data_IF_883138037102
#
_entry.id   IF_883138037102
#
_cell.length_a   1.000
_cell.length_b   1.000
_cell.length_c   1.000
_cell.angle_alpha   90.00
_cell.angle_beta   90.00
_cell.angle_gamma   90.00
#
_symmetry.space_group_name_H-M   'P 1'
#
loop_
_entity.id
_entity.type
_entity.pdbx_description
1 polymer ?
#
# COMPACT_ATOMS: atom_id res chain seq x y z
N UNK A 1 10.85 6.63 -19.86
CA UNK A 1 9.84 5.56 -19.33
C UNK A 1 9.63 6.06 -17.91
N UNK A 2 10.58 6.66 -16.88
CA UNK A 2 10.67 6.66 -15.74
C UNK A 2 9.70 8.35 -15.72
N UNK A 3 9.32 9.03 -16.43
CA UNK A 3 8.57 10.67 -16.55
C UNK A 3 7.43 9.47 -16.56
N UNK A 4 7.13 8.79 -17.66
CA UNK A 4 5.07 8.34 -17.95
C UNK A 4 4.96 7.23 -16.33
N UNK A 5 6.04 6.69 -16.08
CA UNK A 5 5.48 5.91 -14.84
C UNK A 5 5.38 6.65 -13.35
N UNK A 6 5.99 7.39 -13.61
CA UNK A 6 5.79 9.07 -12.36
C UNK A 6 4.93 9.86 -12.59
N UNK A 7 3.88 10.18 -13.72
CA UNK A 7 2.70 10.55 -14.07
C UNK A 7 1.93 9.53 -14.18
N UNK A 8 1.85 8.45 -14.23
CA UNK A 8 0.78 7.02 -14.35
C UNK A 8 0.17 6.92 -12.72
N UNK A 9 1.27 6.65 -11.70
CA UNK A 9 1.58 6.52 -10.55
C UNK A 9 0.94 8.02 -10.03
N UNK A 10 1.25 9.28 -9.90
CA UNK A 10 1.09 10.52 -9.43
C UNK A 10 -0.62 10.62 -9.65
N UNK A 11 -1.16 10.38 -11.26
CA UNK A 11 -2.56 10.08 -11.34
C UNK A 11 -3.47 9.21 -10.65
N UNK A 12 -2.98 7.83 -10.29
CA UNK A 12 -3.23 6.83 -9.42
C UNK A 12 -3.13 7.45 -8.20
N UNK A 13 -2.06 8.00 -7.91
CA UNK A 13 -2.95 8.31 -6.01
C UNK A 13 -3.49 9.20 -5.88
N UNK A 14 -3.15 10.21 -6.85
CA UNK A 14 -4.39 11.65 -6.71
C UNK A 14 -6.16 10.90 -6.33
N UNK A 15 -6.34 9.79 -7.01
CA UNK A 15 -7.32 9.50 -7.02
C UNK A 15 -7.42 8.68 -5.57
N UNK A 16 -6.93 7.62 -5.71
CA UNK A 16 -6.53 7.02 -4.22
C UNK A 16 -6.98 7.56 -2.74
N UNK A 17 -6.20 9.05 -2.54
CA UNK A 17 -6.43 10.20 -2.04
C UNK A 17 -7.84 10.72 -1.61
N UNK A 18 -8.51 10.76 -2.91
CA UNK A 18 -9.85 11.25 -2.58
C UNK A 18 -10.30 10.22 -2.04
N UNK A 19 -10.36 8.85 -2.82
CA UNK A 19 -11.32 7.83 -2.18
C UNK A 19 -10.78 7.68 -0.40
N UNK A 20 -9.94 7.70 -0.15
CA UNK A 20 -9.52 7.36 1.48
C UNK A 20 -9.87 8.67 2.26
N UNK A 21 -10.23 10.02 1.39
CA UNK A 21 -10.90 11.10 2.43
C UNK A 21 -12.27 10.65 2.41
N UNK A 22 -12.34 10.20 1.68
CA UNK A 22 -14.30 10.09 1.54
C UNK A 22 -14.08 9.17 2.52
N UNK A 23 -13.51 7.39 2.42
CA UNK A 23 -13.85 6.78 3.53
C UNK A 23 -13.49 7.03 4.92
N UNK A 24 -12.39 7.69 5.18
CA UNK A 24 -11.90 8.09 6.71
C UNK A 24 -13.23 9.24 6.88
N UNK A 25 -13.76 10.18 5.98
CA UNK A 25 -15.15 11.11 6.39
C UNK A 25 -15.94 10.20 6.83
N UNK A 26 -16.13 9.07 6.59
CA UNK A 26 -17.75 8.08 7.24
C UNK A 26 -17.47 8.05 8.60
N UNK A 27 -16.53 8.46 9.00
CA UNK A 27 -15.98 7.92 10.91
C UNK A 27 -17.25 9.22 11.28
N UNK A 28 -17.29 10.10 10.35
CA UNK A 28 -18.13 11.58 11.26
C UNK A 28 -19.15 10.96 10.93
N UNK A 29 -19.97 10.13 9.98
CA UNK A 29 -21.42 9.54 9.79
C UNK A 29 -21.75 8.63 11.45
N UNK A 30 -20.67 7.89 12.19
CA UNK A 30 -20.93 7.35 12.98
C UNK A 30 -20.22 5.61 12.78
N UNK A 31 -19.43 5.04 14.18
CA UNK A 31 -18.81 4.35 14.17
C UNK A 31 -19.20 2.85 13.18
N UNK A 32 -20.61 2.78 13.31
CA UNK A 32 -20.96 1.67 12.82
C UNK A 32 -20.97 1.50 11.27
N UNK A 33 -21.11 2.88 10.44
CA UNK A 33 -20.83 3.15 9.26
C UNK A 33 -19.74 2.51 8.46
N UNK A 34 -18.63 3.19 9.57
CA UNK A 34 -17.30 3.19 9.21
C UNK A 34 -16.75 1.66 9.95
N UNK A 35 -16.99 0.93 10.63
CA UNK A 35 -16.30 -0.15 11.06
C UNK A 35 -17.57 -1.22 9.71
N UNK A 36 -18.46 -0.72 9.18
CA UNK A 36 -19.13 -1.77 7.97
C UNK A 36 -18.48 -1.54 6.39
N UNK A 37 -17.80 -0.46 6.26
CA UNK A 37 -16.86 0.07 4.73
C UNK A 37 -15.77 -0.33 5.47
N UNK A 38 -14.94 -0.54 6.68
CA UNK A 38 -13.49 -1.29 6.71
C UNK A 38 -13.66 -2.65 6.71
N UNK A 39 -14.81 -3.40 7.13
CA UNK A 39 -14.44 -5.08 7.01
C UNK A 39 -14.78 -5.21 5.25
N UNK A 40 -14.97 -4.45 4.60
CA UNK A 40 -14.99 -4.87 2.72
C UNK A 40 -13.08 -4.30 2.60
N UNK A 41 -12.61 -3.46 3.22
CA UNK A 41 -11.66 -3.75 3.33
C UNK A 41 -10.61 -4.78 3.67
N UNK A 42 -11.09 -6.01 5.02
CA UNK A 42 -10.35 -6.58 4.96
C UNK A 42 -10.13 -7.79 4.23
N UNK A 43 -10.73 -8.05 2.58
CA UNK A 43 -10.34 -8.96 2.25
C UNK A 43 -9.37 -9.54 1.17
N UNK A 44 -8.44 -10.47 1.23
CA UNK A 44 -7.43 -10.62 0.30
C UNK A 44 -7.07 -9.82 -0.65
N UNK A 45 -8.10 -9.42 -1.74
CA UNK A 45 -8.06 -8.82 -2.56
C UNK A 45 -7.69 -7.30 -2.27
N UNK A 46 -7.74 -6.19 -1.58
CA UNK A 46 -7.54 -4.92 -0.44
C UNK A 46 -6.00 -5.45 -0.34
N UNK A 47 -5.86 -6.31 0.49
CA UNK A 47 -4.77 -6.68 0.86
C UNK A 47 -3.43 -6.79 -0.50
N UNK A 48 -3.77 -7.56 -1.06
CA UNK A 48 -2.84 -6.60 -2.51
C UNK A 48 -2.78 -5.91 -2.81
N UNK A 49 -3.82 -5.12 -3.51
CA UNK A 49 -4.19 -3.79 -3.47
C UNK A 49 -3.37 -2.60 -3.06
N UNK A 50 -3.86 -3.00 -1.20
CA UNK A 50 -2.59 -1.76 -0.31
C UNK A 50 -1.29 -2.50 -0.86
N UNK A 51 -0.27 -3.01 -0.95
CA UNK A 51 0.89 -3.62 -1.04
C UNK A 51 0.95 -3.39 -2.42
N UNK A 52 0.51 -3.07 -3.65
CA UNK A 52 0.60 -2.38 -4.78
C UNK A 52 0.62 -0.45 -4.68
N UNK A 53 -0.42 0.00 -3.85
CA UNK A 53 -0.50 0.66 -3.73
C UNK A 53 0.44 1.65 -2.80
N UNK A 54 1.50 1.06 -1.91
CA UNK A 54 2.69 1.40 -1.15
C UNK A 54 3.52 0.95 -2.03
N UNK A 55 3.77 0.16 -3.02
CA UNK A 55 4.60 0.20 -3.69
C UNK A 55 4.53 1.39 -4.75
N UNK A 56 3.63 1.93 -5.21
CA UNK A 56 3.68 2.98 -5.78
C UNK A 56 4.01 4.35 -5.22
N UNK A 57 3.04 4.32 -3.91
CA UNK A 57 3.27 5.44 -3.34
C UNK A 57 5.38 5.95 -3.34
N UNK A 58 5.71 4.28 -2.85
CA UNK A 58 7.23 4.51 -2.96
C UNK A 58 8.06 4.73 -3.83
N UNK A 59 7.48 4.12 -4.64
CA UNK A 59 8.12 4.59 -6.53
C UNK A 59 8.19 5.92 -6.78
N UNK A 60 6.57 6.50 -6.57
CA UNK A 60 6.45 7.47 -7.03
C UNK A 60 7.31 8.55 -6.23
N UNK A 61 7.77 8.46 -5.33
CA UNK A 61 8.20 9.58 -4.25
C UNK A 61 9.74 9.23 -4.25
N UNK A 62 10.44 8.20 -4.35
CA UNK A 62 11.70 7.95 -4.71
C UNK A 62 12.18 8.45 -5.83
N UNK A 63 11.41 8.47 -7.57
CA UNK A 63 11.26 8.59 -8.63
C UNK A 63 11.20 10.21 -8.53
N UNK A 64 10.31 10.71 -7.39
CA UNK A 64 10.04 12.34 -7.76
C UNK A 64 11.13 13.11 -7.30
N UNK A 65 11.76 12.42 -6.11
CA UNK A 65 13.18 12.97 -5.69
C UNK A 65 14.33 12.81 -6.51
N UNK A 66 14.48 11.86 -6.92
CA UNK A 66 15.40 11.56 -7.95
C UNK A 66 15.44 12.71 -8.94
N UNK A 67 13.65 12.76 -9.71
CA UNK A 67 13.96 14.34 -10.76
C UNK A 67 14.25 15.42 -10.04
N UNK A 68 13.55 15.90 -8.82
CA UNK A 68 14.37 17.14 -8.18
C UNK A 68 16.08 16.96 -8.14
N UNK A 69 16.12 15.88 -7.50
CA UNK A 69 18.11 15.53 -7.29
C UNK A 69 18.62 16.13 -8.94
N UNK A 70 18.02 15.66 -9.90
CA UNK A 70 18.53 15.86 -11.52
C UNK A 70 18.78 17.25 -11.92
N UNK A 71 17.33 17.73 -11.62
CA UNK A 71 17.16 19.37 -11.90
C UNK A 71 18.02 20.34 -11.22
N UNK A 72 17.87 20.46 -9.84
CA UNK A 72 18.64 20.72 -9.04
C UNK A 72 20.45 20.87 -8.94
N UNK A 73 20.12 19.90 -9.48
CA UNK A 73 21.88 19.26 -9.86
C UNK A 73 22.59 19.50 -10.85
N UNK A 74 23.45 20.47 -11.27
CA UNK A 74 24.24 20.46 -12.66
C UNK A 74 25.23 19.44 -13.35
N UNK A 75 25.57 18.59 -12.13
CA UNK A 75 26.40 17.57 -12.83
C UNK A 75 25.30 16.24 -12.63
N UNK A 76 23.65 16.20 -12.25
CA UNK A 76 23.06 15.31 -11.61
C UNK A 76 22.80 14.44 -12.98
N UNK A 77 22.78 14.82 -14.51
CA UNK A 77 22.52 14.37 -15.15
C UNK A 77 23.46 13.28 -15.95
N UNK A 78 25.12 13.33 -15.13
CA UNK A 78 26.31 12.50 -16.06
C UNK A 78 26.45 11.03 -14.46
N UNK A 79 24.98 11.66 -13.92
CA UNK A 79 25.05 10.48 -12.61
C UNK A 79 23.95 9.72 -12.49
N UNK A 80 22.83 9.59 -13.73
CA UNK A 80 21.49 9.19 -13.96
C UNK A 80 21.72 7.53 -14.02
N UNK A 81 22.87 7.50 -14.70
CA UNK A 81 22.84 5.53 -14.09
C UNK A 81 22.75 5.49 -12.72
N UNK A 82 23.08 5.80 -11.88
CA UNK A 82 23.60 5.63 -10.23
C UNK A 82 23.10 6.07 -9.62
N UNK A 83 21.79 7.04 -9.71
CA UNK A 83 21.00 7.32 -9.15
C UNK A 83 19.68 6.48 -9.36
N UNK A 84 19.37 5.69 -10.53
CA UNK A 84 18.62 4.93 -10.50
C UNK A 84 18.94 3.94 -9.83
N UNK A 85 20.21 3.25 -9.93
CA UNK A 85 20.38 2.13 -9.07
C UNK A 85 19.97 2.70 -7.61
N UNK A 86 20.89 3.69 -7.05
CA UNK A 86 20.54 3.99 -5.90
C UNK A 86 18.64 4.00 -5.39
N UNK A 87 18.04 4.56 -6.42
CA UNK A 87 16.62 4.41 -6.39
C UNK A 87 16.32 3.20 -5.76
N UNK A 88 16.79 2.43 -6.66
CA UNK A 88 15.99 1.13 -6.90
C UNK A 88 16.91 0.34 -5.61
N UNK A 89 17.80 0.53 -5.22
CA UNK A 89 18.24 0.28 -3.64
C UNK A 89 17.09 0.34 -2.92
N UNK A 90 17.42 1.56 -2.58
CA UNK A 90 16.40 2.40 -1.50
C UNK A 90 14.75 1.79 -1.46
N UNK A 91 14.31 1.72 -2.56
CA UNK A 91 12.98 1.21 -3.31
C UNK A 91 12.59 -0.27 -2.63
N UNK A 92 14.08 -1.08 -2.54
CA UNK A 92 13.59 -2.78 -2.42
C UNK A 92 14.11 -2.65 -0.60
N UNK A 93 15.32 -1.67 -0.48
CA UNK A 93 15.29 -2.14 1.04
C UNK A 93 14.12 -1.44 1.97
N UNK A 94 13.32 -0.66 1.61
CA UNK A 94 11.84 -0.27 2.37
C UNK A 94 11.13 -1.27 1.78
N UNK A 95 10.96 -1.63 0.50
CA UNK A 95 9.24 -2.12 0.44
C UNK A 95 9.52 -3.47 0.50
N UNK A 96 11.03 -4.19 0.48
CA UNK A 96 10.59 -6.10 0.92
C UNK A 96 10.19 -6.16 2.52
N UNK A 97 10.95 -5.88 3.71
CA UNK A 97 11.09 -6.17 4.62
C UNK A 97 9.59 -5.06 4.98
N UNK A 98 9.00 -4.16 4.84
CA UNK A 98 7.28 -3.41 4.76
C UNK A 98 6.41 -5.06 4.17
N UNK A 99 6.42 -5.19 2.98
CA UNK A 99 5.56 -6.09 2.64
C UNK A 99 5.65 -7.64 2.71
N UNK A 100 7.19 -7.92 3.86
CA UNK A 100 6.83 -8.92 4.46
C UNK A 100 6.24 -9.31 5.64
N UNK A 101 6.26 -8.12 6.36
CA UNK A 101 5.33 -7.89 7.97
C UNK A 101 4.33 -7.68 7.55
N UNK A 102 3.27 -6.87 6.34
CA UNK A 102 2.25 -6.98 5.89
C UNK A 102 1.80 -8.39 5.60
N UNK A 103 2.56 -9.10 5.16
CA UNK A 103 1.91 -10.44 4.88
C UNK A 103 1.96 -11.32 5.90
N UNK A 104 3.04 -11.67 6.73
CA UNK A 104 3.42 -12.71 8.08
C UNK A 104 2.35 -11.95 8.38
N UNK A 105 1.56 -10.83 9.26
CA UNK A 105 0.77 -10.10 9.97
C UNK A 105 -0.48 -10.70 9.87
N UNK A 106 -0.89 -10.93 8.14
CA UNK A 106 -2.39 -11.70 7.66
C UNK A 106 -2.11 -12.71 7.87
N UNK A 107 -1.37 -13.39 7.25
CA UNK A 107 -1.18 -15.42 7.59
C UNK A 107 -1.36 -15.44 9.00
N UNK A 108 -0.64 -15.00 9.89
CA UNK A 108 -0.78 -15.02 11.17
C UNK A 108 -1.98 -14.95 11.65
N UNK A 109 -2.90 -13.58 11.72
CA UNK A 109 -4.23 -13.56 11.95
C UNK A 109 -5.37 -14.68 11.73
N UNK A 110 -5.08 -14.93 9.83
CA UNK A 110 -5.57 -16.28 9.46
C UNK A 110 -5.54 -17.73 10.40
N UNK A 111 -4.26 -17.91 10.57
CA UNK A 111 -3.90 -18.74 11.11
C UNK A 111 -4.52 -19.14 12.55
N UNK A 112 -4.56 -18.30 13.42
CA UNK A 112 -5.63 -17.78 14.80
C UNK A 112 -6.85 -17.88 14.71
N UNK A 113 -7.31 -17.87 13.57
CA UNK A 113 -8.76 -18.05 13.33
C UNK A 113 -8.76 -18.88 12.52
N UNK A 114 -8.18 -20.07 12.30
CA UNK A 114 -8.16 -20.98 12.23
C UNK A 114 -8.19 -22.31 12.94
N UNK A 115 -7.44 -22.09 14.26
CA UNK A 115 -7.63 -22.88 15.23
C UNK A 115 -9.01 -22.23 15.99
N UNK A 116 -9.83 -21.60 15.74
CA UNK A 116 -11.19 -21.25 16.22
C UNK A 116 -12.54 -22.55 15.20
N UNK A 117 -11.58 -22.72 14.42
CA UNK A 117 -12.86 -23.90 13.23
C UNK A 117 -13.21 -23.00 12.30
N UNK A 118 -12.16 -21.60 11.72
CA UNK A 118 -12.72 -21.41 10.28
C UNK A 118 -11.21 -21.61 9.65
N UNK A 119 -11.84 -21.91 8.53
CA UNK A 119 -11.09 -22.72 6.80
C UNK A 119 -10.20 -21.55 6.72
N UNK A 120 -8.76 -21.64 6.67
CA UNK A 120 -7.75 -20.41 5.77
C UNK A 120 -8.55 -19.66 4.54
N UNK A 121 -9.31 -20.73 3.69
CA UNK A 121 -9.74 -20.23 2.51
C UNK A 121 -11.05 -19.30 2.70
N UNK A 122 -11.83 -19.08 4.01
CA UNK A 122 -12.93 -18.71 4.45
C UNK A 122 -12.15 -17.63 4.73
N UNK A 123 -10.91 -17.36 5.78
CA UNK A 123 -10.25 -16.28 5.70
C UNK A 123 -10.17 -15.23 4.97
N UNK A 124 -9.93 -15.89 3.88
CA UNK A 124 -8.95 -15.03 2.23
C UNK A 124 -10.23 -14.32 1.83
N UNK A 125 -11.47 -15.12 1.70
CA UNK A 125 -12.52 -14.93 0.89
C UNK A 125 -13.17 -13.87 1.61
N UNK A 126 -13.85 -14.08 2.78
CA UNK A 126 -14.81 -13.53 3.56
C UNK A 126 -13.81 -12.84 5.07
N UNK A 127 -14.10 -11.34 4.92
CA UNK A 127 -13.92 -10.42 5.73
C UNK A 127 -14.64 -11.04 7.22
N UNK A 128 -13.83 -11.61 8.46
CA UNK A 128 -14.52 -11.61 9.56
C UNK A 128 -14.35 -10.41 10.45
N UNK A 129 -15.70 -9.91 10.87
CA UNK A 129 -15.82 -8.92 11.32
C UNK A 129 -15.43 -9.12 12.95
N UNK A 130 -14.64 -8.32 13.12
CA UNK A 130 -14.05 -8.47 14.88
C UNK A 130 -14.97 -8.23 16.03
N UNK A 131 -15.88 -7.66 15.23
CA UNK A 131 -16.97 -7.44 16.51
C UNK A 131 -17.82 -8.73 16.56
N UNK A 132 -17.72 -9.40 15.89
CA UNK A 132 -18.38 -10.82 16.59
C UNK A 132 -17.68 -12.05 17.38
N UNK A 133 -16.71 -11.52 17.80
CA UNK A 133 -15.37 -12.31 18.29
C UNK A 133 -15.44 -12.01 20.00
N UNK A 134 -16.15 -10.83 20.69
CA UNK A 134 -16.40 -10.36 22.02
C UNK A 134 -17.60 -10.85 22.23
#
# INVERSE_FOLDING_TARGET
>A
MALYIHRVTGVGLFGYLLLHIISTALILLGPEIYEGAEAIYKNFYFRVAEIGLMAAVLGHAINGLRIIAVDLWAKGSDYQKQLNFASLFVFLVIFVPTTYKMTTSYFDLCLEKSSEGTTIVDCMIRPIPDWKTK
#
